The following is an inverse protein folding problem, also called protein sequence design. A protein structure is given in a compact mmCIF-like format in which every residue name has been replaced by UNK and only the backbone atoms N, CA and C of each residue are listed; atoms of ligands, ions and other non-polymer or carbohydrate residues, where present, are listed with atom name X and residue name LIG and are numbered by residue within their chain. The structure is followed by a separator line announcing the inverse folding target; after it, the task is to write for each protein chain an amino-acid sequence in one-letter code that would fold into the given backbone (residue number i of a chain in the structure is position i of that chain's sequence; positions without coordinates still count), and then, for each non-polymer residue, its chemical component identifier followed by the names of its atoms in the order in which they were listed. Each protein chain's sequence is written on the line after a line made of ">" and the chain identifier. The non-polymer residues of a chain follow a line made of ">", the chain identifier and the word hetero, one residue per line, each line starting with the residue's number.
data_IF_569561655768
#
_entry.id   IF_569561655768
#
_cell.length_a   1.000
_cell.length_b   1.000
_cell.length_c   1.000
_cell.angle_alpha   90.00
_cell.angle_beta   90.00
_cell.angle_gamma   90.00
#
_symmetry.space_group_name_H-M   'P 1'
#
loop_
_entity.id
_entity.type
_entity.pdbx_description
1 polymer ?
#
# COMPACT_ATOMS: atom_id res chain seq x y z
N UNK A 1 3.57 7.89 17.22
CA UNK A 1 4.95 8.33 15.43
C UNK A 1 3.94 7.93 14.45
N UNK A 2 4.16 8.76 13.56
CA UNK A 2 3.51 8.93 12.33
C UNK A 2 3.33 7.60 11.33
N UNK A 3 2.25 7.02 11.04
CA UNK A 3 2.56 5.85 9.59
C UNK A 3 1.94 6.61 8.70
N UNK A 4 2.63 6.21 7.34
CA UNK A 4 2.07 6.89 6.02
C UNK A 4 1.14 5.68 5.19
N UNK A 5 0.52 5.64 4.90
CA UNK A 5 -0.75 4.92 4.36
C UNK A 5 -1.21 5.03 2.93
N UNK A 6 -1.46 4.30 2.14
CA UNK A 6 -1.98 3.79 1.06
C UNK A 6 -3.33 3.11 1.11
N UNK A 7 -4.75 4.13 1.34
CA UNK A 7 -5.69 3.45 1.27
C UNK A 7 -6.67 3.14 0.10
N UNK A 8 -6.62 1.68 -0.44
CA UNK A 8 -6.77 1.21 -1.81
C UNK A 8 -7.92 0.60 -1.66
N UNK A 9 -8.73 0.95 -2.61
CA UNK A 9 -10.19 0.35 -3.70
C UNK A 9 -10.32 0.48 -4.64
N UNK A 10 -10.72 -0.59 -5.35
CA UNK A 10 -10.56 -0.55 -6.84
C UNK A 10 -9.68 0.16 -7.64
N UNK A 11 -9.80 1.19 -8.70
CA UNK A 11 -8.59 2.43 -9.17
C UNK A 11 -8.41 3.09 -8.28
N UNK A 12 -8.85 3.17 -6.71
CA UNK A 12 -8.89 4.37 -6.14
C UNK A 12 -7.75 4.14 -5.00
N UNK A 13 -6.76 5.43 -4.73
CA UNK A 13 -5.89 4.95 -3.66
C UNK A 13 -5.57 6.46 -3.29
N UNK A 14 -5.59 6.45 -2.33
CA UNK A 14 -5.72 8.15 -0.68
C UNK A 14 -4.24 7.87 -0.38
N UNK A 15 -3.29 8.73 -0.58
CA UNK A 15 -2.46 8.98 0.67
C UNK A 15 -2.38 9.81 1.76
N UNK A 16 -2.29 9.04 2.52
CA UNK A 16 -2.81 9.54 3.84
C UNK A 16 -1.92 9.70 5.20
N UNK A 17 -1.59 10.15 6.32
CA UNK A 17 -0.70 9.69 7.56
C UNK A 17 -2.08 10.08 9.03
N UNK A 18 -1.58 8.94 9.60
CA UNK A 18 -1.90 8.66 10.99
C UNK A 18 -1.26 8.66 12.11
N UNK A 19 -2.00 8.67 13.47
CA UNK A 19 -0.43 8.24 14.85
C UNK A 19 -0.96 7.14 14.55
N UNK A 20 0.33 6.03 14.87
CA UNK A 20 0.24 4.66 15.42
C UNK A 20 -0.78 4.18 16.60
N UNK A 21 -1.13 4.99 16.99
CA UNK A 21 -1.63 4.77 18.15
C UNK A 21 -3.57 5.12 17.84
N UNK A 22 -4.11 5.91 16.56
CA UNK A 22 -4.93 6.04 15.92
C UNK A 22 -5.15 4.33 15.92
N UNK A 23 -7.07 4.62 15.88
CA UNK A 23 -7.85 3.78 16.28
C UNK A 23 -8.04 3.16 14.13
N UNK A 24 -8.56 1.86 13.95
CA UNK A 24 -9.20 1.70 12.88
C UNK A 24 -10.53 2.56 12.28
N UNK A 25 -10.91 2.65 13.34
CA UNK A 25 -12.43 3.18 13.71
C UNK A 25 -12.18 4.60 12.95
N UNK A 26 -11.20 5.57 13.63
CA UNK A 26 -10.81 6.98 13.06
C UNK A 26 -10.50 6.55 12.07
N UNK A 27 -9.42 6.51 11.83
CA UNK A 27 -9.24 6.11 9.96
C UNK A 27 -10.61 6.19 9.07
N UNK A 28 -11.35 4.90 9.53
CA UNK A 28 -12.62 4.97 8.98
C UNK A 28 -13.42 6.49 8.69
N UNK A 29 -13.11 7.83 9.73
CA UNK A 29 -13.49 8.70 9.81
C UNK A 29 -12.74 9.65 8.70
N UNK A 30 -11.51 9.16 8.74
CA UNK A 30 -10.87 10.07 7.98
C UNK A 30 -11.07 9.48 5.85
N UNK A 31 -11.36 8.74 5.76
CA UNK A 31 -12.08 7.82 4.41
C UNK A 31 -13.24 8.39 4.02
N UNK A 32 -14.40 8.59 5.41
CA UNK A 32 -15.76 8.69 5.23
C UNK A 32 -15.17 10.08 4.78
N UNK A 33 -14.39 11.31 5.39
CA UNK A 33 -14.39 12.79 5.37
C UNK A 33 -13.99 12.80 3.79
N UNK A 34 -13.34 11.70 2.91
CA UNK A 34 -13.07 11.85 1.78
C UNK A 34 -13.88 11.66 0.79
N UNK A 35 -14.37 10.03 1.15
CA UNK A 35 -15.13 9.13 -0.08
C UNK A 35 -16.48 9.60 0.24
N UNK A 36 -17.15 9.81 1.45
CA UNK A 36 -18.35 10.21 2.07
C UNK A 36 -19.13 8.89 2.26
N UNK A 37 -18.30 7.86 2.82
CA UNK A 37 -19.54 6.23 2.83
C UNK A 37 -18.82 6.78 4.35
N UNK A 38 -20.19 6.26 5.71
CA UNK A 38 -19.90 6.20 6.87
C UNK A 38 -19.34 5.14 7.89
N UNK A 39 -18.00 5.00 8.35
CA UNK A 39 -17.41 3.85 8.89
C UNK A 39 -18.06 2.66 9.38
N UNK A 40 -19.17 2.69 9.27
CA UNK A 40 -20.50 0.93 9.12
C UNK A 40 -20.11 0.44 8.12
N UNK A 41 -19.97 1.23 7.14
CA UNK A 41 -20.65 0.87 5.76
C UNK A 41 -18.93 0.70 5.02
N UNK A 42 -18.29 0.85 5.82
CA UNK A 42 -16.71 0.40 5.31
C UNK A 42 -15.71 -0.87 5.87
N UNK A 43 -15.12 -1.51 5.45
CA UNK A 43 -13.88 -2.70 6.15
C UNK A 43 -12.95 -1.96 5.54
N UNK A 44 -11.85 -2.12 6.76
CA UNK A 44 -10.80 -2.20 6.23
C UNK A 44 -9.94 -3.25 6.67
N UNK A 45 -8.76 -2.97 5.56
CA UNK A 45 -8.00 -4.74 5.76
C UNK A 45 -6.30 -4.48 5.49
N UNK A 46 -5.97 -5.33 6.34
CA UNK A 46 -4.25 -5.12 6.22
C UNK A 46 -4.02 -6.57 5.34
N UNK A 47 -3.24 -7.28 4.22
CA UNK A 47 -3.43 -7.90 2.92
C UNK A 47 -5.23 -8.47 3.16
N UNK A 48 -5.04 -9.71 3.23
CA UNK A 48 -6.38 -10.24 3.29
C UNK A 48 -6.89 -10.09 4.71
N UNK A 49 -6.42 -9.55 5.59
CA UNK A 49 -7.09 -10.01 7.11
C UNK A 49 -7.89 -8.73 7.71
N UNK A 50 -9.31 -8.94 7.52
CA UNK A 50 -9.93 -7.88 8.54
C UNK A 50 -9.45 -6.86 9.58
N UNK A 51 -9.67 -5.95 9.62
CA UNK A 51 -9.23 -4.89 10.65
C UNK A 51 -10.60 -5.02 11.80
N UNK A 52 -10.44 -4.79 12.93
CA UNK A 52 -10.47 -4.73 14.06
C UNK A 52 -11.11 -3.03 14.38
N UNK A 53 -11.99 -2.26 14.36
CA UNK A 53 -12.64 -1.03 15.02
C UNK A 53 -12.07 -0.09 16.04
N UNK A 54 -11.89 -1.35 16.95
CA UNK A 54 -10.89 -0.88 18.47
C UNK A 54 -9.65 -1.01 18.17
N UNK A 55 -9.01 -1.79 17.12
CA UNK A 55 -7.82 -1.88 16.98
C UNK A 55 -7.02 -0.66 16.88
N UNK A 56 -5.82 -0.08 17.11
CA UNK A 56 -4.70 0.50 16.97
C UNK A 56 -3.88 0.03 15.31
N UNK A 57 -3.42 1.68 14.51
CA UNK A 57 -2.94 1.05 13.74
C UNK A 57 -1.19 0.26 13.81
N UNK A 58 -1.14 0.58 14.65
CA UNK A 58 0.11 -0.54 15.65
C UNK A 58 0.04 -1.92 15.94
N UNK A 59 -1.24 -1.85 16.59
CA UNK A 59 -1.53 -3.32 17.14
C UNK A 59 -1.86 -4.10 15.74
N UNK A 60 -2.36 -3.31 14.63
CA UNK A 60 -2.55 -4.17 13.10
C UNK A 60 -1.22 -3.96 12.49
N UNK A 61 -0.31 -3.68 12.83
CA UNK A 61 1.14 -4.08 12.35
C UNK A 61 1.36 -2.56 11.27
N UNK A 62 0.83 -1.54 11.48
CA UNK A 62 1.25 -0.55 10.91
C UNK A 62 1.98 0.49 12.00
N UNK A 63 3.51 0.46 11.46
CA UNK A 63 4.62 1.09 12.65
C UNK A 63 5.35 2.24 11.65
N UNK A 64 5.67 3.11 12.53
CA UNK A 64 6.92 3.92 11.73
C UNK A 64 8.07 2.95 10.30
N UNK A 65 7.88 1.88 10.90
CA UNK A 65 9.37 1.28 10.91
C UNK A 65 8.82 0.26 9.18
N UNK A 66 7.50 0.10 8.82
CA UNK A 66 6.86 -0.60 8.16
C UNK A 66 6.28 0.23 7.14
N UNK A 67 5.66 1.60 7.48
CA UNK A 67 4.64 2.26 6.66
C UNK A 67 5.27 3.69 6.52
N UNK A 68 6.44 3.79 5.96
CA UNK A 68 7.41 5.06 6.08
C UNK A 68 6.55 6.09 4.98
N UNK A 69 7.14 7.19 4.82
CA UNK A 69 6.80 8.41 3.99
C UNK A 69 7.08 7.64 2.50
N UNK A 70 8.53 7.41 2.11
CA UNK A 70 8.75 6.59 0.70
C UNK A 70 7.94 5.18 0.52
N UNK A 71 7.59 4.34 1.57
CA UNK A 71 6.83 3.34 1.13
C UNK A 71 6.13 2.85 2.39
N UNK A 72 4.68 3.76 1.76
CA UNK A 72 3.49 3.46 3.07
C UNK A 72 2.98 2.23 2.66
N UNK A 73 2.62 1.94 4.09
CA UNK A 73 1.59 0.72 3.85
C UNK A 73 0.52 0.39 3.52
N UNK A 74 -0.17 -0.27 2.64
CA UNK A 74 -1.33 -0.72 1.88
C UNK A 74 -2.32 -1.26 3.40
N UNK A 75 -3.75 -0.31 3.19
CA UNK A 75 -4.74 -0.50 4.19
C UNK A 75 -5.92 -0.82 2.40
N UNK A 76 -6.53 -2.22 2.24
CA UNK A 76 -7.49 -2.37 1.62
C UNK A 76 -8.65 -1.99 2.14
N UNK A 77 -9.57 -1.26 1.17
CA UNK A 77 -10.87 -0.75 1.70
C UNK A 77 -12.28 -1.42 1.04
N UNK A 78 -12.94 -1.58 1.38
CA UNK A 78 -13.97 -2.28 0.73
C UNK A 78 -15.56 -1.45 1.50
N UNK A 79 -16.54 -1.24 0.36
CA UNK A 79 -17.87 -0.92 0.79
C UNK A 79 -19.09 -1.69 0.97
N UNK A 80 -19.98 -1.37 2.11
CA UNK A 80 -21.46 -2.28 2.23
C UNK A 80 -21.78 -1.66 0.98
N UNK A 81 -22.51 -2.45 0.23
CA UNK A 81 -23.42 -2.72 -0.63
C UNK A 81 -24.86 -2.00 -0.72
N UNK A 82 -25.94 -2.14 -1.40
CA UNK A 82 -27.22 -1.61 -0.93
C UNK A 82 -28.21 -2.81 -0.60
N UNK A 83 -27.80 -4.04 -0.41
CA UNK A 83 -28.46 -5.68 -0.06
C UNK A 83 -27.73 -5.34 1.41
N UNK A 84 -26.87 -5.10 1.79
CA UNK A 84 -26.45 -4.69 2.88
C UNK A 84 -25.01 -5.38 3.28
N UNK A 85 -24.91 -6.56 2.10
CA UNK A 85 -23.90 -7.33 2.18
C UNK A 85 -22.59 -5.98 1.78
N UNK A 86 -21.30 -6.76 1.54
CA UNK A 86 -20.11 -5.65 1.63
C UNK A 86 -19.36 -6.99 0.22
N UNK A 87 -18.86 -5.87 -0.20
CA UNK A 87 -18.17 -5.98 -1.90
C UNK A 87 -16.73 -6.70 -1.70
N UNK A 88 -16.74 -7.68 -2.40
CA UNK A 88 -15.52 -8.16 -2.15
C UNK A 88 -14.08 -7.03 -1.83
N UNK A 89 -12.90 -7.27 -1.45
CA UNK A 89 -12.07 -6.77 -1.49
C UNK A 89 -11.24 -6.88 -2.82
N UNK A 90 -10.92 -5.59 -3.68
CA UNK A 90 -10.41 -5.77 -4.80
C UNK A 90 -9.86 -4.50 -5.16
N UNK A 91 -8.35 -4.57 -4.99
CA UNK A 91 -7.35 -3.82 -5.40
C UNK A 91 -6.92 -3.78 -7.23
N UNK A 92 -6.74 -2.89 -8.02
CA UNK A 92 -6.46 -3.00 -9.20
C UNK A 92 -4.60 -3.39 -9.05
N UNK A 93 -4.33 -3.71 -9.68
CA UNK A 93 -2.91 -3.57 -9.67
C UNK A 93 -2.46 -2.48 -10.51
N UNK A 94 -1.30 -1.21 -10.18
CA UNK A 94 -0.84 -0.59 -10.96
C UNK A 94 -0.34 -1.21 -12.43
N UNK A 95 -0.15 -0.50 -13.31
CA UNK A 95 1.04 -0.90 -14.35
C UNK A 95 2.01 -1.02 -14.38
N UNK A 96 2.35 -1.58 -14.81
CA UNK A 96 4.22 -2.80 -14.87
C UNK A 96 5.15 -1.79 -16.01
N UNK A 97 5.79 -1.23 -14.89
CA UNK A 97 7.03 -0.59 -15.93
C UNK A 97 7.52 -1.16 -17.26
N UNK A 98 8.15 -0.29 -18.47
CA UNK A 98 8.50 -0.91 -19.56
C UNK A 98 9.46 -1.78 -19.54
N UNK A 99 10.26 -2.68 -20.07
CA UNK A 99 11.34 -3.03 -20.37
C UNK A 99 12.62 -2.25 -19.78
N UNK A 100 13.51 -2.35 -19.45
CA UNK A 100 14.61 -1.44 -19.57
C UNK A 100 15.32 -1.41 -20.49
N UNK A 101 15.94 0.05 -21.13
CA UNK A 101 16.81 0.02 -22.05
C UNK A 101 18.12 -0.68 -21.82
N UNK A 102 18.69 -1.35 -23.04
CA UNK A 102 19.67 -1.52 -23.17
C UNK A 102 21.10 -0.80 -22.47
N UNK A 103 20.92 0.78 -22.39
CA UNK A 103 22.10 1.46 -21.85
C UNK A 103 21.71 1.33 -20.75
N UNK A 104 20.60 0.80 -20.12
CA UNK A 104 20.52 1.21 -18.30
C UNK A 104 20.70 -0.34 -17.67
N UNK A 105 20.93 -1.70 -18.87
CA UNK A 105 21.02 -3.17 -18.29
C UNK A 105 22.46 -3.23 -18.08
N UNK A 106 22.68 -3.57 -16.49
CA UNK A 106 24.41 -4.35 -16.25
C UNK A 106 25.08 -4.09 -17.39
N UNK A 107 26.08 -3.34 -17.91
CA UNK A 107 27.20 -4.24 -18.30
C UNK A 107 27.63 -5.72 -18.02
N UNK A 108 27.47 -6.75 -18.85
CA UNK A 108 28.80 -7.64 -18.27
C UNK A 108 30.26 -7.09 -18.61
N UNK A 109 31.13 -6.97 -17.29
CA UNK A 109 31.90 -6.50 -16.72
C UNK A 109 33.08 -7.99 -16.95
N UNK A 110 32.75 -8.70 -18.37
CA UNK A 110 33.18 -10.20 -18.63
C UNK A 110 34.00 -10.12 -20.34
N UNK A 111 34.82 -8.99 -20.51
CA UNK A 111 35.79 -9.68 -21.41
C UNK A 111 37.00 -8.41 -21.12
N UNK A 112 37.84 -8.50 -20.74
CA UNK A 112 39.42 -7.96 -20.75
C UNK A 112 39.98 -9.20 -19.68
N UNK A 113 40.02 -10.55 -20.17
CA UNK A 113 41.39 -11.30 -19.94
C UNK A 113 42.44 -11.31 -21.15
N UNK A 114 43.52 -10.82 -20.74
CA UNK A 114 44.87 -10.52 -21.29
C UNK A 114 45.09 -11.59 -22.48
N UNK A 115 45.19 -11.61 -23.77
CA UNK A 115 46.69 -11.72 -24.29
C UNK A 115 47.17 -10.76 -25.29
N UNK A 116 48.03 -9.61 -25.21
CA UNK A 116 48.91 -9.48 -25.86
C UNK A 116 50.56 -9.87 -25.10
N UNK A 117 50.69 -11.16 -25.93
CA UNK A 117 52.08 -11.49 -26.09
C UNK A 117 52.70 -10.64 -27.02
N UNK A 118 53.34 -9.46 -26.73
CA UNK A 118 54.24 -8.95 -27.64
C UNK A 118 55.75 -9.72 -27.76
N UNK A 119 55.91 -10.28 -29.51
CA UNK A 119 57.12 -10.42 -30.21
C UNK A 119 57.94 -9.16 -30.64
#
# INVERSE_FOLDING_TARGET
>A
MDVFLMIRRHKTTIFTDAKESTTVYELKRIVEGILKRPPEDQRLYKDDVLLNDSQTLGNCGFTNQTARPQAPATVGLAFRLSDDSFEQLRIEPFSTPPELPDVMKPQDSGSTANEQAVQ
#
